data_IF_610769478537
#
_entry.id   IF_610769478537
#
_cell.length_a   1.000
_cell.length_b   1.000
_cell.length_c   1.000
_cell.angle_alpha   90.00
_cell.angle_beta   90.00
_cell.angle_gamma   90.00
#
_symmetry.space_group_name_H-M   'P 1'
#
loop_
_entity.id
_entity.type
_entity.pdbx_description
1 polymer ?
#
# COMPACT_ATOMS: atom_id res chain seq x y z
N UNK A 1 -33.20 -15.68 44.56
CA UNK A 1 -33.32 -14.58 43.48
C UNK A 1 -31.97 -13.49 43.22
N UNK A 2 -31.14 -13.45 44.44
CA UNK A 2 -29.57 -12.32 44.30
C UNK A 2 -28.69 -13.10 43.38
N UNK A 3 -28.28 -14.33 43.24
CA UNK A 3 -26.79 -15.04 42.82
C UNK A 3 -27.23 -15.45 40.90
N UNK A 4 -28.53 -15.04 40.47
CA UNK A 4 -29.00 -15.11 38.90
C UNK A 4 -28.72 -14.28 38.66
N UNK A 5 -29.21 -12.69 38.77
CA UNK A 5 -28.80 -11.66 38.27
C UNK A 5 -27.24 -11.45 37.99
N UNK A 6 -26.78 -11.55 38.95
CA UNK A 6 -25.04 -11.14 39.01
C UNK A 6 -24.34 -11.57 37.63
N UNK A 7 -24.88 -12.88 37.52
CA UNK A 7 -23.98 -13.62 36.10
C UNK A 7 -24.92 -13.16 34.46
N UNK A 8 -25.73 -12.74 34.64
CA UNK A 8 -26.66 -11.83 33.03
C UNK A 8 -25.94 -10.93 33.05
N UNK A 9 -25.47 -10.14 33.79
CA UNK A 9 -24.68 -8.34 33.62
C UNK A 9 -23.02 -9.03 33.54
N UNK A 10 -22.71 -10.09 34.24
CA UNK A 10 -21.33 -10.34 33.88
C UNK A 10 -21.01 -10.66 32.07
N UNK A 11 -22.10 -11.25 31.48
CA UNK A 11 -21.65 -11.96 30.08
C UNK A 11 -22.13 -10.59 29.03
N UNK A 12 -22.54 -9.61 29.24
CA UNK A 12 -22.98 -8.82 28.10
C UNK A 12 -22.28 -7.25 28.20
N UNK A 13 -20.85 -7.52 28.73
CA UNK A 13 -20.12 -6.64 28.63
C UNK A 13 -18.76 -6.89 28.04
N UNK A 14 -18.65 -8.55 27.59
CA UNK A 14 -17.44 -8.85 27.04
C UNK A 14 -17.88 -8.82 25.28
N UNK A 15 -18.88 -8.50 25.03
CA UNK A 15 -18.69 -8.59 23.20
C UNK A 15 -19.08 -6.84 22.45
N UNK A 16 -18.12 -5.86 23.20
CA UNK A 16 -17.99 -4.60 22.93
C UNK A 16 -16.51 -4.40 22.73
N UNK A 17 -15.78 -4.76 21.94
CA UNK A 17 -14.23 -4.68 21.38
C UNK A 17 -13.94 -5.09 19.88
N UNK A 18 -15.06 -5.98 19.42
CA UNK A 18 -14.93 -5.82 17.48
C UNK A 18 -14.96 -4.44 17.36
N UNK A 19 -14.38 -3.77 17.65
CA UNK A 19 -14.86 -2.20 16.29
C UNK A 19 -14.25 -3.37 14.85
N UNK A 20 -15.16 -3.11 14.31
CA UNK A 20 -15.58 -3.92 12.95
C UNK A 20 -14.78 -2.70 12.05
N UNK A 21 -13.62 -2.27 12.31
CA UNK A 21 -12.69 -1.36 11.20
C UNK A 21 -13.47 -1.64 9.93
N UNK A 22 -14.09 -1.15 9.15
CA UNK A 22 -15.08 -1.24 8.28
C UNK A 22 -13.46 -2.37 7.19
N UNK A 23 -13.97 -3.40 7.49
CA UNK A 23 -13.55 -4.57 6.08
C UNK A 23 -13.92 -4.31 5.10
N UNK A 24 -13.84 -3.03 4.27
CA UNK A 24 -13.45 -2.87 2.81
C UNK A 24 -12.57 -4.01 2.36
N UNK A 25 -13.20 -5.41 2.15
CA UNK A 25 -12.29 -6.11 1.26
C UNK A 25 -13.65 -6.43 0.03
N UNK A 26 -13.34 -5.28 -0.88
CA UNK A 26 -13.33 -5.16 -2.11
C UNK A 26 -13.25 -6.64 -2.84
N UNK A 27 -14.21 -7.02 -3.62
CA UNK A 27 -14.48 -8.37 -4.05
C UNK A 27 -12.74 -9.02 -4.57
N UNK A 28 -12.55 -8.14 -5.06
CA UNK A 28 -11.25 -8.36 -5.93
C UNK A 28 -9.71 -8.89 -4.92
N UNK A 29 -10.37 -8.17 -4.04
CA UNK A 29 -9.16 -8.58 -3.12
C UNK A 29 -9.52 -9.92 -2.24
N UNK A 30 -10.66 -10.15 -2.30
CA UNK A 30 -10.99 -11.48 -1.60
C UNK A 30 -10.65 -12.46 -2.62
N UNK A 31 -10.70 -12.42 -3.93
CA UNK A 31 -10.85 -13.43 -5.40
C UNK A 31 -9.35 -13.54 -5.11
N UNK A 32 -8.31 -12.38 -4.54
CA UNK A 32 -6.69 -12.88 -4.78
C UNK A 32 -5.69 -12.82 -3.21
N UNK A 33 -6.43 -12.61 -2.59
CA UNK A 33 -5.60 -12.71 -1.41
C UNK A 33 -6.20 -13.06 -0.10
N UNK A 34 -5.52 -14.02 0.57
CA UNK A 34 -6.16 -14.71 1.65
C UNK A 34 -6.71 -13.52 2.95
N UNK A 35 -7.12 -14.21 3.78
CA UNK A 35 -7.78 -12.60 5.12
C UNK A 35 -6.57 -12.46 5.94
N UNK A 36 -5.38 -13.31 5.96
CA UNK A 36 -4.46 -12.40 6.42
C UNK A 36 -3.89 -11.71 5.81
N UNK A 37 -3.94 -12.06 4.33
CA UNK A 37 -2.86 -11.06 3.70
C UNK A 37 -3.97 -10.01 3.47
N UNK A 38 -5.22 -9.96 3.51
CA UNK A 38 -5.95 -8.37 3.43
C UNK A 38 -5.58 -7.43 4.72
N UNK A 39 -5.28 -8.93 5.73
CA UNK A 39 -5.13 -7.80 7.04
C UNK A 39 -4.12 -7.26 6.97
N UNK A 40 -2.95 -7.54 6.27
CA UNK A 40 -1.43 -7.26 5.90
C UNK A 40 -1.30 -5.75 5.18
N UNK A 41 -2.69 -5.91 3.84
CA UNK A 41 -2.96 -4.86 2.85
C UNK A 41 -3.18 -3.71 3.62
N UNK A 42 -4.15 -4.08 4.41
CA UNK A 42 -5.33 -2.65 5.46
C UNK A 42 -4.13 -2.50 6.19
N UNK A 43 -3.30 -2.87 6.83
CA UNK A 43 -1.90 -2.53 7.71
C UNK A 43 -1.01 -1.19 6.37
N UNK A 44 -0.44 -2.29 5.39
CA UNK A 44 0.34 -1.11 4.33
C UNK A 44 -0.90 0.36 4.11
N UNK A 45 -1.57 0.13 4.01
CA UNK A 45 -2.68 1.65 3.42
C UNK A 45 -2.81 2.19 4.71
N UNK A 46 -2.90 1.85 5.72
CA UNK A 46 -3.00 2.47 7.04
C UNK A 46 -1.66 3.06 7.21
N UNK A 47 -0.50 2.70 7.01
CA UNK A 47 1.26 3.22 7.56
C UNK A 47 1.07 3.89 6.51
N UNK A 48 0.55 3.84 5.25
CA UNK A 48 1.04 4.83 4.50
C UNK A 48 0.23 6.31 4.62
N UNK A 49 -1.19 6.38 4.69
CA UNK A 49 -2.00 7.45 5.32
C UNK A 49 -1.34 7.95 6.40
N UNK A 50 -1.51 7.35 7.61
CA UNK A 50 -0.19 7.86 8.98
C UNK A 50 0.92 8.60 8.73
N UNK A 51 1.22 8.25 7.37
CA UNK A 51 2.84 9.05 7.29
C UNK A 51 2.69 10.21 6.69
N UNK A 52 1.72 9.93 5.37
CA UNK A 52 1.33 11.26 4.65
C UNK A 52 0.27 12.32 5.27
N UNK A 53 -0.61 12.11 5.85
CA UNK A 53 -1.85 13.00 6.75
C UNK A 53 -1.15 13.46 7.83
N UNK A 54 -1.23 15.06 8.24
CA UNK A 54 -0.50 15.47 8.96
C UNK A 54 -1.31 15.38 10.24
N UNK A 55 -3.41 15.25 10.30
CA UNK A 55 -3.60 14.51 10.84
C UNK A 55 -4.54 13.36 10.97
N UNK A 56 -4.07 12.39 12.23
CA UNK A 56 -4.01 10.88 12.13
C UNK A 56 -5.55 10.49 11.78
N UNK A 57 -6.44 11.40 12.15
CA UNK A 57 -7.82 10.98 12.18
C UNK A 57 -8.45 11.87 10.74
N UNK A 58 -8.39 12.40 9.73
CA UNK A 58 -8.30 12.61 8.63
C UNK A 58 -8.56 11.05 7.78
N UNK A 59 -9.59 10.89 6.54
CA UNK A 59 -9.53 10.17 5.71
C UNK A 59 -8.72 10.34 4.66
N UNK A 60 -8.30 9.37 4.27
CA UNK A 60 -7.55 9.65 3.00
C UNK A 60 -7.72 10.40 1.81
N UNK A 61 -8.62 10.64 1.09
CA UNK A 61 -9.45 11.35 0.36
C UNK A 61 -9.21 12.90 0.40
N UNK A 62 -9.39 12.87 1.65
CA UNK A 62 -9.07 14.71 2.02
C UNK A 62 -7.54 14.98 2.26
N UNK A 63 -7.07 13.93 2.93
CA UNK A 63 -5.26 14.19 2.87
C UNK A 63 -5.08 14.19 1.79
N UNK A 64 -4.61 12.89 0.79
CA UNK A 64 -4.28 12.93 -0.54
C UNK A 64 -4.80 14.18 -1.27
N UNK A 65 -5.65 14.34 -1.12
CA UNK A 65 -6.09 15.30 -2.01
C UNK A 65 -5.34 16.92 -1.89
N UNK A 66 -4.93 17.25 -0.95
CA UNK A 66 -4.25 18.34 -0.12
C UNK A 66 -2.76 17.97 -1.22
N UNK A 67 -2.40 16.79 -1.15
CA UNK A 67 -1.17 16.93 -1.32
C UNK A 67 -0.73 16.71 -2.97
N UNK A 68 -1.74 16.29 -3.81
CA UNK A 68 -1.88 15.90 -5.26
C UNK A 68 -1.70 17.54 -6.32
N UNK A 69 -1.70 18.53 -5.68
CA UNK A 69 -1.14 19.30 -5.92
C UNK A 69 0.31 19.50 -6.10
N UNK A 70 0.82 19.43 -4.94
CA UNK A 70 1.98 19.11 -4.93
C UNK A 70 2.67 18.13 -5.67
N UNK A 71 2.36 17.11 -6.06
CA UNK A 71 2.68 16.01 -6.18
C UNK A 71 2.59 16.25 -8.13
N UNK A 72 1.86 17.05 -8.68
CA UNK A 72 1.96 17.45 -10.10
C UNK A 72 3.07 18.66 -9.72
N UNK A 73 3.52 18.91 -8.90
CA UNK A 73 4.59 20.13 -9.24
C UNK A 73 5.88 19.55 -9.17
N UNK A 74 5.97 18.49 -7.99
CA UNK A 74 7.85 18.45 -7.44
C UNK A 74 7.49 16.72 -7.85
N UNK A 75 7.13 15.99 -7.91
CA UNK A 75 6.99 14.58 -8.64
C UNK A 75 6.55 13.80 -7.41
N UNK A 76 6.96 12.58 -6.94
CA UNK A 76 6.93 12.14 -5.80
C UNK A 76 7.60 12.16 -4.42
N UNK A 77 8.33 13.79 -4.91
CA UNK A 77 9.13 14.12 -3.71
C UNK A 77 8.35 15.09 -1.90
N UNK A 78 7.07 15.50 -2.27
CA UNK A 78 6.35 15.33 -1.32
C UNK A 78 5.54 14.30 -0.41
N UNK A 79 5.64 12.89 -0.91
CA UNK A 79 5.31 11.81 -0.29
C UNK A 79 6.57 11.25 0.50
N UNK A 80 7.91 10.93 -0.30
CA UNK A 80 8.64 10.91 0.11
C UNK A 80 9.71 11.60 1.38
N UNK A 81 9.42 12.98 1.54
CA UNK A 81 9.47 13.94 2.71
C UNK A 81 8.69 13.51 4.15
N UNK A 82 7.72 12.93 3.83
CA UNK A 82 7.04 12.73 4.62
C UNK A 82 7.28 11.60 4.78
N UNK A 83 7.23 10.90 4.42
CA UNK A 83 7.24 9.14 4.75
C UNK A 83 9.16 8.42 5.42
N UNK A 84 8.60 8.03 6.75
CA UNK A 84 9.88 7.66 7.51
C UNK A 84 10.69 6.23 6.94
N UNK A 85 11.36 5.94 6.34
CA UNK A 85 11.49 4.81 5.84
C UNK A 85 12.19 4.01 6.74
N UNK A 86 12.93 3.82 8.03
CA UNK A 86 13.06 3.16 9.13
C UNK A 86 11.77 2.72 10.00
N UNK A 87 10.55 3.61 9.62
CA UNK A 87 9.30 2.88 9.61
C UNK A 87 8.52 2.13 9.07
N UNK A 88 8.76 2.48 7.18
CA UNK A 88 8.34 1.44 6.60
C UNK A 88 9.27 0.55 6.72
N UNK A 89 10.31 0.02 7.13
CA UNK A 89 11.16 -1.10 7.26
C UNK A 89 10.79 -2.19 8.45
N UNK A 90 9.98 -1.18 9.67
CA UNK A 90 10.00 -1.63 10.21
C UNK A 90 8.52 -2.32 9.62
N UNK A 91 7.42 -1.77 9.50
CA UNK A 91 5.66 -2.11 8.23
C UNK A 91 6.24 -3.55 7.92
N UNK A 92 7.63 -3.45 7.18
CA UNK A 92 7.88 -4.95 5.87
C UNK A 92 7.98 -6.02 6.89
N UNK A 93 8.70 -5.76 8.15
CA UNK A 93 8.75 -6.68 9.20
C UNK A 93 7.74 -7.23 10.19
N UNK A 94 6.74 -5.93 9.73
CA UNK A 94 5.15 -6.77 10.74
C UNK A 94 4.58 -7.61 10.01
N UNK A 95 4.36 -7.24 8.15
CA UNK A 95 3.84 -7.99 7.79
C UNK A 95 4.19 -9.59 7.09
N UNK A 96 3.02 -10.48 6.97
CA UNK A 96 3.55 -12.13 7.12
C UNK A 96 4.79 -11.48 5.47
N UNK A 97 5.50 -12.72 5.49
CA UNK A 97 6.37 -13.21 4.38
C UNK A 97 5.81 -13.44 3.07
N UNK A 98 4.69 -13.82 3.61
CA UNK A 98 3.65 -14.80 2.36
C UNK A 98 2.91 -13.41 1.96
N UNK A 99 2.95 -11.88 2.62
CA UNK A 99 2.57 -10.65 1.86
C UNK A 99 3.11 -10.12 1.16
N UNK A 100 4.16 -10.04 1.67
CA UNK A 100 5.18 -9.05 1.21
C UNK A 100 5.37 -9.58 0.02
N UNK A 101 6.17 -11.35 -0.40
CA UNK A 101 6.54 -12.18 -1.33
C UNK A 101 5.71 -12.14 -2.54
N UNK A 102 4.25 -11.31 -2.29
CA UNK A 102 3.09 -11.64 -3.32
C UNK A 102 3.08 -9.65 -4.15
N UNK A 103 3.75 -8.78 -3.40
CA UNK A 103 4.16 -7.87 -3.98
C UNK A 103 5.07 -7.36 -4.40
N UNK A 104 5.95 -7.53 -3.58
CA UNK A 104 7.65 -7.08 -3.89
C UNK A 104 8.27 -8.61 -3.75
N UNK A 105 9.79 -7.86 -4.58
CA UNK A 105 11.12 -8.86 -4.18
C UNK A 105 12.19 -8.20 -3.85
N UNK A 106 13.16 -8.40 -3.50
CA UNK A 106 14.68 -7.83 -2.94
C UNK A 106 15.41 -8.21 -4.18
N UNK A 107 15.81 -7.26 -4.53
CA UNK A 107 17.15 -7.97 -5.67
C UNK A 107 18.55 -7.04 -5.75
N UNK A 108 19.19 -7.13 -6.43
CA UNK A 108 20.70 -6.43 -6.57
C UNK A 108 20.84 -5.44 -7.68
N UNK A 109 20.86 -3.95 -7.32
CA UNK A 109 21.76 -3.24 -8.02
C UNK A 109 22.84 -3.09 -7.49
N UNK A 110 23.55 -3.28 -8.90
CA UNK A 110 24.91 -2.80 -8.89
C UNK A 110 25.61 -1.44 -9.83
N UNK A 111 26.29 -0.46 -9.23
CA UNK A 111 26.69 1.10 -9.25
C UNK A 111 27.71 0.55 -10.07
N UNK A 112 27.82 0.57 -11.60
CA UNK A 112 29.13 0.16 -12.21
C UNK A 112 30.45 0.89 -11.88
N UNK A 113 30.30 1.89 -12.03
CA UNK A 113 31.30 3.32 -11.56
C UNK A 113 32.36 2.82 -10.23
N UNK A 114 31.62 2.24 -9.26
CA UNK A 114 31.99 1.86 -8.12
C UNK A 114 32.28 0.75 -7.83
N UNK A 115 31.57 -0.52 -8.52
CA UNK A 115 31.10 -1.90 -8.51
C UNK A 115 30.42 -2.18 -6.74
N UNK A 116 29.65 -0.87 -6.24
CA UNK A 116 28.92 -0.87 -5.27
C UNK A 116 28.06 -1.51 -5.61
N UNK A 117 27.49 -3.45 -4.41
CA UNK A 117 26.46 -3.44 -5.07
C UNK A 117 25.45 -3.31 -3.45
N UNK A 118 24.14 -2.91 -3.90
CA UNK A 118 22.87 -2.72 -2.43
C UNK A 118 21.91 -3.55 -3.01
N UNK A 119 20.55 -3.65 -1.49
CA UNK A 119 19.93 -4.03 -2.04
C UNK A 119 18.71 -3.25 -2.53
N UNK A 120 17.59 -3.32 -3.50
CA UNK A 120 16.93 -2.66 -4.19
C UNK A 120 15.64 -3.33 -4.18
N UNK A 121 14.15 -3.17 -3.73
CA UNK A 121 13.31 -3.16 -3.95
C UNK A 121 12.75 -3.50 -5.41
N UNK A 122 11.73 -4.42 -5.72
CA UNK A 122 10.98 -4.30 -6.86
C UNK A 122 9.63 -5.04 -6.90
N UNK A 123 8.82 -4.97 -8.00
CA UNK A 123 7.28 -5.69 -7.97
C UNK A 123 7.62 -7.81 -8.12
N UNK A 124 7.14 -8.02 -7.05
CA UNK A 124 7.32 -9.64 -7.67
C UNK A 124 6.63 -10.26 -9.14
N UNK A 125 7.75 -10.89 -10.01
CA UNK A 125 7.22 -10.89 -11.26
C UNK A 125 5.96 -12.68 -10.45
N UNK A 126 4.44 -12.26 -11.38
CA UNK A 126 3.68 -12.47 -10.94
C UNK A 126 3.02 -13.18 -10.10
N UNK A 127 3.22 -11.80 -8.97
CA UNK A 127 3.42 -12.13 -7.73
C UNK A 127 1.61 -11.67 -7.82
N UNK A 128 0.62 -12.07 -6.91
CA UNK A 128 -0.75 -12.21 -6.40
C UNK A 128 -1.06 -10.52 -6.39
N UNK A 129 -0.30 -9.34 -6.28
CA UNK A 129 -0.73 -8.07 -6.36
C UNK A 129 -0.53 -7.11 -8.15
N UNK A 130 -0.14 -8.32 -9.14
CA UNK A 130 -0.28 -7.90 -10.29
C UNK A 130 -1.41 -8.55 -11.01
N UNK A 131 -2.23 -9.79 -10.44
CA UNK A 131 -3.27 -10.40 -10.80
C UNK A 131 -4.31 -9.90 -10.26
N UNK A 132 -4.40 -8.90 -9.26
CA UNK A 132 -5.21 -8.09 -8.28
C UNK A 132 -5.91 -6.55 -9.17
N UNK A 133 -4.24 -6.11 -9.17
CA UNK A 133 -4.63 -4.67 -10.56
C UNK A 133 -4.95 -5.25 -11.62
N UNK A 134 -5.01 -6.87 -12.72
CA UNK A 134 -5.52 -7.09 -13.83
C UNK A 134 -6.76 -7.27 -13.54
N UNK A 135 -7.21 -7.94 -12.53
CA UNK A 135 -8.60 -8.10 -12.06
C UNK A 135 -9.51 -6.32 -11.78
N UNK A 136 -8.89 -5.88 -11.16
CA UNK A 136 -9.41 -4.29 -10.92
C UNK A 136 -9.48 -3.81 -12.34
N UNK A 137 -8.39 -3.85 -13.11
CA UNK A 137 -8.42 -2.90 -14.62
C UNK A 137 -9.59 -3.76 -15.23
N UNK A 138 -10.45 -4.67 -15.30
CA UNK A 138 -11.17 -5.18 -15.99
C UNK A 138 -12.32 -4.25 -16.09
N UNK A 139 -13.12 -3.70 -15.20
CA UNK A 139 -14.00 -2.58 -14.96
C UNK A 139 -13.21 -1.06 -14.93
N UNK A 140 -12.11 -1.01 -14.95
CA UNK A 140 -11.64 0.41 -14.84
C UNK A 140 -10.60 0.72 -16.02
N UNK A 141 -10.57 1.35 -17.14
CA UNK A 141 -9.46 1.56 -17.88
C UNK A 141 -8.08 2.27 -17.49
N UNK A 142 -8.29 3.41 -16.77
CA UNK A 142 -6.83 3.53 -16.08
C UNK A 142 -6.45 2.92 -15.53
N UNK A 143 -6.61 2.34 -14.41
CA UNK A 143 -6.60 0.72 -13.48
C UNK A 143 -5.83 -0.26 -14.52
N UNK A 144 -6.42 -0.77 -15.61
CA UNK A 144 -6.03 -1.63 -16.75
C UNK A 144 -4.44 -1.14 -17.09
N UNK A 145 -4.08 0.28 -17.91
CA UNK A 145 -3.50 0.37 -18.58
C UNK A 145 -2.44 0.97 -17.25
N UNK A 146 -2.31 1.23 -16.30
CA UNK A 146 -1.61 1.11 -15.05
C UNK A 146 -1.07 -0.33 -14.77
N UNK A 147 -1.86 -1.02 -14.88
CA UNK A 147 -1.45 -2.48 -14.54
C UNK A 147 -0.69 -3.96 -15.66
N UNK A 148 -0.79 -2.79 -16.69
CA UNK A 148 -0.38 -3.37 -18.08
C UNK A 148 1.08 -2.63 -18.06
N UNK A 149 1.25 -1.35 -17.82
CA UNK A 149 2.52 -0.60 -17.60
C UNK A 149 3.54 -1.41 -17.02
N UNK A 150 3.09 -1.44 -15.27
CA UNK A 150 3.84 -1.91 -14.44
C UNK A 150 4.00 -3.47 -14.68
N UNK A 151 3.04 -4.35 -15.14
CA UNK A 151 3.58 -5.14 -15.79
C UNK A 151 4.65 -5.34 -16.66
N UNK A 152 5.04 -5.09 -17.80
CA UNK A 152 5.15 -4.40 -18.80
C UNK A 152 6.64 -4.29 -18.17
N UNK A 153 6.80 -3.49 -17.24
CA UNK A 153 7.97 -2.50 -16.81
C UNK A 153 8.57 -3.58 -16.21
N UNK A 154 8.15 -4.36 -15.72
CA UNK A 154 8.73 -5.21 -14.23
C UNK A 154 9.23 -4.69 -12.68
N UNK A 155 8.35 -3.18 -12.84
CA UNK A 155 8.63 -2.32 -12.24
C UNK A 155 7.52 -1.28 -11.96
N UNK A 156 7.42 -0.24 -10.74
CA UNK A 156 6.85 0.38 -10.75
C UNK A 156 7.00 1.61 -11.48
N UNK A 157 6.11 2.10 -12.39
CA UNK A 157 5.89 3.39 -12.82
C UNK A 157 7.09 4.83 -12.36
N UNK A 158 7.72 5.19 -12.97
CA UNK A 158 8.63 6.61 -12.54
C UNK A 158 7.85 7.87 -12.89
N UNK A 159 8.48 9.16 -12.34
CA UNK A 159 8.00 9.78 -12.61
C UNK A 159 6.97 10.39 -12.72
N UNK A 160 6.25 10.41 -11.70
CA UNK A 160 4.82 11.22 -11.80
C UNK A 160 3.72 10.93 -12.75
N UNK A 161 3.67 9.87 -13.32
CA UNK A 161 2.44 9.28 -14.11
C UNK A 161 1.28 8.97 -12.77
N UNK A 162 1.40 8.37 -12.00
CA UNK A 162 0.40 7.95 -11.07
C UNK A 162 0.04 9.17 -10.76
N UNK A 163 0.33 10.46 -10.29
CA UNK A 163 -0.37 11.59 -10.13
C UNK A 163 -1.08 12.08 -11.32
N UNK A 164 -0.68 11.96 -12.13
CA UNK A 164 -0.75 12.88 -13.74
C UNK A 164 -2.34 11.97 -13.57
N UNK A 165 -2.29 10.55 -13.71
CA UNK A 165 -3.44 9.96 -14.13
C UNK A 165 -4.59 10.20 -13.00
N UNK A 166 -4.46 10.19 -11.62
CA UNK A 166 -5.14 10.45 -10.44
C UNK A 166 -5.88 11.85 -10.78
N UNK A 167 -5.01 13.05 -11.53
CA UNK A 167 -5.74 14.15 -11.48
C UNK A 167 -6.59 14.45 -12.72
N UNK A 168 -6.05 13.79 -13.88
CA UNK A 168 -6.82 13.47 -15.39
C UNK A 168 -8.41 13.17 -14.70
N UNK A 169 -8.11 11.78 -14.23
CA UNK A 169 -9.10 10.80 -14.14
C UNK A 169 -9.80 10.21 -12.92
N UNK A 170 -9.91 11.61 -12.32
CA UNK A 170 -10.98 11.67 -10.62
C UNK A 170 -11.75 10.64 -10.16
N UNK A 171 -13.01 10.19 -11.02
CA UNK A 171 -13.37 9.18 -11.59
C UNK A 171 -13.02 7.99 -11.18
N UNK A 172 -11.99 7.88 -12.04
CA UNK A 172 -11.67 6.49 -12.40
C UNK A 172 -10.74 6.00 -10.69
N UNK A 173 -9.84 7.18 -10.74
CA UNK A 173 -9.39 6.88 -9.41
C UNK A 173 -9.77 7.39 -8.06
N UNK A 174 -11.57 7.07 -7.45
CA UNK A 174 -12.37 7.43 -6.76
C UNK A 174 -11.17 7.31 -5.48
N UNK A 175 -10.86 8.54 -4.64
CA UNK A 175 -10.02 7.96 -3.24
C UNK A 175 -10.94 8.19 -1.85
N UNK A 176 -11.91 7.53 -2.39
CA UNK A 176 -12.69 6.86 -1.67
C UNK A 176 -13.00 5.67 -1.42
N UNK A 177 -12.23 4.82 -2.74
CA UNK A 177 -11.96 3.31 -2.99
C UNK A 177 -11.10 2.60 -2.32
N UNK A 178 -11.19 1.73 -1.28
CA UNK A 178 -10.03 1.29 -0.93
C UNK A 178 -9.13 0.23 -2.05
N UNK A 179 -9.60 0.03 -2.91
CA UNK A 179 -8.39 -0.70 -4.04
C UNK A 179 -7.78 0.40 -4.63
N UNK A 180 -8.17 1.60 -5.06
CA UNK A 180 -7.37 3.04 -5.15
C UNK A 180 -6.65 3.50 -3.89
N UNK A 181 -6.91 3.35 -2.93
CA UNK A 181 -6.26 3.35 -1.35
C UNK A 181 -4.45 2.52 -1.52
N UNK A 182 -5.22 1.42 -1.72
CA UNK A 182 -4.04 0.43 -1.32
C UNK A 182 -3.08 0.83 -3.24
N UNK A 183 -3.64 0.96 -4.06
CA UNK A 183 -2.55 0.79 -5.67
C UNK A 183 -1.66 1.86 -4.88
N UNK A 184 -2.61 3.37 -4.65
CA UNK A 184 -1.46 4.56 -4.19
C UNK A 184 -0.60 3.99 -3.28
N UNK A 185 -0.95 3.33 -2.36
CA UNK A 185 -0.24 3.07 -1.00
C UNK A 185 1.27 2.56 -1.69
N UNK A 186 0.94 1.53 -2.28
CA UNK A 186 2.01 0.37 -2.54
C UNK A 186 2.99 1.05 -3.74
N UNK A 187 2.13 2.03 -4.48
CA UNK A 187 2.75 3.02 -5.61
C UNK A 187 3.95 3.55 -4.89
N UNK A 188 3.68 4.30 -4.20
CA UNK A 188 4.66 5.50 -3.40
C UNK A 188 5.64 4.94 -2.38
N UNK A 189 5.19 4.01 -1.48
CA UNK A 189 6.09 3.18 -0.50
C UNK A 189 7.20 2.34 -1.24
N UNK A 190 6.94 1.46 -2.61
CA UNK A 190 7.41 1.26 -3.58
C UNK A 190 8.95 2.41 -4.06
N UNK A 191 8.40 3.29 -4.47
CA UNK A 191 9.10 4.61 -4.78
C UNK A 191 10.27 4.87 -3.68
N UNK A 192 9.34 5.18 -2.44
CA UNK A 192 10.26 5.50 -1.65
C UNK A 192 11.54 4.88 -0.90
N UNK A 193 11.44 3.14 -0.87
CA UNK A 193 12.31 2.76 -0.46
C UNK A 193 13.15 2.64 -2.01
N UNK A 194 13.08 2.24 -3.35
CA UNK A 194 14.27 2.43 -4.19
C UNK A 194 14.79 3.61 -4.09
N UNK A 195 14.25 5.00 -3.64
CA UNK A 195 14.58 6.00 -3.44
C UNK A 195 16.20 6.33 -2.11
N UNK A 196 15.12 5.38 -0.99
CA UNK A 196 15.68 5.50 0.36
C UNK A 196 16.93 4.48 0.54
N UNK A 197 16.58 3.34 -0.08
CA UNK A 197 17.18 1.73 0.59
C UNK A 197 19.09 1.98 0.39
N UNK A 198 19.71 1.94 1.14
CA UNK A 198 21.16 1.99 0.93
C UNK A 198 21.77 0.43 1.79
N UNK A 199 20.87 -0.36 1.68
CA UNK A 199 21.40 -1.61 2.77
C UNK A 199 22.48 -2.55 1.70
N UNK A 200 23.41 -3.04 2.05
CA UNK A 200 24.26 -3.72 1.07
C UNK A 200 23.74 -4.82 0.63
N UNK A 201 23.71 -5.32 -0.61
CA UNK A 201 23.13 -6.82 -0.67
C UNK A 201 24.05 -8.01 -0.17
N UNK A 202 23.45 -8.36 0.27
CA UNK A 202 23.97 -9.66 1.01
C UNK A 202 23.12 -11.28 0.28
N UNK A 203 23.99 -12.17 -0.48
CA UNK A 203 23.48 -13.24 -0.69
C UNK A 203 22.27 -14.17 0.51
N UNK A 204 21.26 -13.78 0.37
CA UNK A 204 20.60 -14.83 1.84
C UNK A 204 20.80 -16.31 1.22
#
# INVERSE_FOLDING_TARGET
>A
MKKAIILIIGCTILQMSFSCKAQYAATELKDNFSTEQIYDLNEITNFFKNQICDNKNSDFKSCFSKILPELLEYGWQPISKKIDFEKQKKLYNSISKSTFNEIWEFGKATYPKTGLELKSIGLKYNGKYQKYLTELGKDNAEIKEYAESLIAAGDFESMGLLQQRIYKNPNDFDLNNPNIQLLIAIHYLSQNDQEKRRDKWTTE
#
